data_IF_503173851258
#
_entry.id   IF_503173851258
#
_cell.length_a   1.000
_cell.length_b   1.000
_cell.length_c   1.000
_cell.angle_alpha   90.00
_cell.angle_beta   90.00
_cell.angle_gamma   90.00
#
_symmetry.space_group_name_H-M   'P 1'
#
loop_
_entity.id
_entity.type
_entity.pdbx_description
1 polymer ?
#
# COMPACT_ATOMS: atom_id res chain seq x y z
N UNK A 1 29.59 -11.72 -25.17
CA UNK A 1 29.74 -11.36 -24.00
C UNK A 1 29.16 -10.23 -23.75
N UNK A 2 27.71 -10.04 -23.33
CA UNK A 2 27.35 -8.59 -23.13
C UNK A 2 27.82 -8.36 -21.95
N UNK A 3 28.44 -6.96 -21.84
CA UNK A 3 28.89 -6.37 -20.17
C UNK A 3 27.46 -5.96 -19.81
N UNK A 4 26.90 -6.61 -18.55
CA UNK A 4 25.91 -6.05 -17.49
C UNK A 4 26.59 -4.60 -17.11
N UNK A 5 25.49 -3.65 -17.96
CA UNK A 5 25.69 -2.43 -17.62
C UNK A 5 25.03 -2.56 -15.59
N UNK A 6 25.82 -1.82 -15.00
CA UNK A 6 25.84 -1.70 -13.37
C UNK A 6 24.23 -1.38 -13.46
N UNK A 7 23.71 -1.83 -12.81
CA UNK A 7 21.97 -1.51 -12.24
C UNK A 7 22.28 0.26 -11.73
N UNK A 8 21.91 1.09 -12.57
CA UNK A 8 21.62 2.28 -11.98
C UNK A 8 20.61 2.37 -10.99
N UNK A 9 20.45 2.62 -10.12
CA UNK A 9 19.52 2.64 -9.01
C UNK A 9 19.18 1.48 -8.14
N UNK A 10 20.09 1.02 -8.31
CA UNK A 10 19.74 -0.61 -6.78
C UNK A 10 19.04 0.00 -5.11
N UNK A 11 18.21 -0.79 -5.16
CA UNK A 11 17.18 -0.32 -3.66
C UNK A 11 17.27 -2.18 -3.28
N UNK A 12 17.16 -2.21 -1.71
CA UNK A 12 16.93 -3.37 -1.22
C UNK A 12 15.51 -3.82 -0.51
N UNK A 13 15.11 -4.75 -0.59
CA UNK A 13 13.87 -4.47 0.14
C UNK A 13 13.59 -4.77 1.26
N UNK A 14 14.64 -5.31 2.33
CA UNK A 14 15.18 -5.69 3.46
C UNK A 14 15.12 -3.74 3.83
N UNK A 15 15.05 -2.53 3.29
CA UNK A 15 15.10 -1.24 3.42
C UNK A 15 13.82 -1.02 4.28
N UNK A 16 12.62 -1.35 3.33
CA UNK A 16 11.70 -1.77 3.64
C UNK A 16 10.48 -2.40 4.88
N UNK A 17 10.24 -2.15 6.02
CA UNK A 17 10.14 -2.87 7.21
C UNK A 17 8.42 -2.93 6.87
N UNK A 18 8.41 -4.67 6.57
CA UNK A 18 7.08 -4.77 6.48
C UNK A 18 6.47 -5.18 7.44
N UNK A 19 6.74 -5.07 9.05
CA UNK A 19 6.30 -5.04 10.15
C UNK A 19 5.68 -3.54 10.70
N UNK A 20 6.06 -2.64 10.04
CA UNK A 20 5.79 -1.38 10.12
C UNK A 20 6.57 -0.10 9.51
N UNK A 21 5.77 0.66 8.07
CA UNK A 21 6.37 0.83 6.73
C UNK A 21 7.06 2.29 7.62
N UNK A 22 6.73 2.69 8.83
CA UNK A 22 7.40 3.95 9.33
C UNK A 22 8.54 3.79 9.94
N UNK A 23 9.01 2.38 10.26
CA UNK A 23 10.28 2.04 10.30
C UNK A 23 11.08 2.29 9.90
N UNK A 24 11.13 2.38 8.62
CA UNK A 24 11.91 2.01 7.04
C UNK A 24 12.55 3.42 7.02
N UNK A 25 13.77 2.84 6.76
CA UNK A 25 15.13 4.25 7.19
C UNK A 25 14.88 5.46 6.39
N UNK A 26 13.99 5.18 4.93
CA UNK A 26 13.57 6.44 3.97
C UNK A 26 12.39 7.01 4.08
N UNK A 27 11.36 6.53 5.07
CA UNK A 27 9.71 6.72 5.18
C UNK A 27 9.93 8.46 5.46
N UNK A 28 8.97 8.51 3.86
CA UNK A 28 9.15 9.53 3.62
C UNK A 28 7.49 10.65 4.32
N UNK A 29 6.47 9.84 4.78
CA UNK A 29 5.91 9.80 5.14
C UNK A 29 4.71 9.74 4.71
N UNK A 30 3.31 10.13 5.08
CA UNK A 30 1.98 9.97 4.52
C UNK A 30 0.96 10.67 4.50
N UNK A 31 -0.56 10.39 3.74
CA UNK A 31 -1.70 11.24 4.46
C UNK A 31 -2.81 10.65 4.97
N UNK A 32 -3.31 11.32 5.78
CA UNK A 32 -4.69 10.23 6.42
C UNK A 32 -6.06 10.94 6.45
N UNK A 33 -7.41 10.44 6.57
CA UNK A 33 -8.18 11.31 6.67
C UNK A 33 -8.04 12.13 8.24
N UNK A 34 -9.11 13.16 7.86
CA UNK A 34 -9.26 14.03 9.03
C UNK A 34 -11.05 14.09 9.08
N UNK A 35 -11.68 13.52 8.97
CA UNK A 35 -12.87 13.49 9.12
C UNK A 35 -13.44 11.80 9.33
N UNK A 36 -14.75 11.88 9.56
CA UNK A 36 -15.31 10.19 9.52
C UNK A 36 -14.78 9.71 8.92
N UNK A 37 -15.18 8.16 8.61
CA UNK A 37 -15.29 7.20 7.59
C UNK A 37 -16.21 7.29 6.61
N UNK A 38 -15.90 7.64 5.46
CA UNK A 38 -16.63 7.26 4.82
C UNK A 38 -15.94 6.64 2.91
N UNK A 39 -16.80 5.90 2.19
CA UNK A 39 -16.34 5.71 0.96
C UNK A 39 -15.90 6.78 0.01
N UNK A 40 -16.58 8.06 0.08
CA UNK A 40 -16.14 9.44 -0.94
C UNK A 40 -14.82 9.46 -0.36
N UNK A 41 -14.27 9.49 0.69
CA UNK A 41 -13.14 9.67 1.10
C UNK A 41 -11.79 8.64 1.22
N UNK A 42 -12.36 7.30 0.61
CA UNK A 42 -12.00 6.18 -0.02
C UNK A 42 -11.54 6.85 -1.73
N UNK A 43 -12.25 7.11 -1.66
CA UNK A 43 -12.19 7.02 -3.34
C UNK A 43 -11.39 8.64 -3.71
N UNK A 44 -11.54 9.53 -2.92
CA UNK A 44 -10.83 10.44 -3.01
C UNK A 44 -9.20 10.58 -2.56
N UNK A 45 -8.99 9.62 -1.84
CA UNK A 45 -7.84 9.23 -1.74
C UNK A 45 -6.84 8.20 -2.73
N UNK A 46 -7.66 7.22 -3.67
CA UNK A 46 -7.61 7.02 -4.19
C UNK A 46 -7.31 7.90 -5.92
N UNK A 47 -7.80 8.74 -5.74
CA UNK A 47 -7.97 10.09 -6.93
C UNK A 47 -6.66 10.70 -6.62
N UNK A 48 -6.29 11.05 -5.67
CA UNK A 48 -5.46 11.92 -5.29
C UNK A 48 -3.83 11.35 -5.73
N UNK A 49 -3.57 9.81 -5.26
CA UNK A 49 -2.53 9.29 -6.40
C UNK A 49 -2.73 9.14 -7.28
N UNK A 50 -3.26 8.81 -8.20
CA UNK A 50 -4.18 8.50 -9.34
C UNK A 50 -3.46 9.83 -10.48
N UNK A 51 -3.90 11.05 -9.77
CA UNK A 51 -3.67 12.52 -9.74
C UNK A 51 -1.96 12.47 -10.28
N UNK A 52 -1.05 12.41 -8.57
CA UNK A 52 0.08 12.29 -8.60
C UNK A 52 0.64 11.40 -10.07
N UNK A 53 0.22 10.36 -9.76
CA UNK A 53 1.14 9.75 -10.40
C UNK A 53 0.54 9.30 -12.22
N UNK A 54 -0.50 10.31 -12.27
CA UNK A 54 -1.11 11.02 -13.73
C UNK A 54 -0.84 9.93 -15.19
N UNK A 55 -0.20 10.11 -16.09
CA UNK A 55 0.22 9.45 -17.41
C UNK A 55 1.16 8.44 -16.98
N UNK A 56 2.44 8.78 -16.08
CA UNK A 56 3.57 8.25 -15.72
C UNK A 56 3.14 6.64 -16.06
N UNK A 57 3.83 5.71 -17.02
CA UNK A 57 3.60 4.22 -17.02
C UNK A 57 4.89 4.40 -16.63
N UNK A 58 4.61 2.92 -15.89
CA UNK A 58 6.04 2.39 -15.07
C UNK A 58 5.89 1.11 -14.63
N UNK A 59 6.85 0.11 -14.60
CA UNK A 59 6.76 -1.11 -14.18
C UNK A 59 6.12 -1.00 -12.95
N UNK A 60 4.99 -1.45 -11.98
CA UNK A 60 4.62 -1.98 -10.82
C UNK A 60 5.04 -2.98 -10.28
N UNK A 61 5.46 -2.85 -8.90
CA UNK A 61 5.23 -4.32 -8.39
C UNK A 61 4.84 -4.18 -7.00
N UNK A 62 3.38 -4.79 -6.98
CA UNK A 62 2.10 -4.97 -5.58
C UNK A 62 3.04 -6.31 -4.80
N UNK A 63 3.28 -5.95 -3.85
CA UNK A 63 3.91 -7.07 -2.77
C UNK A 63 2.17 -6.81 -2.01
N UNK A 64 1.85 -8.27 -1.59
CA UNK A 64 0.80 -8.23 -0.67
C UNK A 64 0.86 -9.30 0.43
N UNK A 65 0.95 -9.27 1.43
CA UNK A 65 0.25 -10.70 2.83
C UNK A 65 -1.12 -9.97 3.04
N UNK A 66 -2.35 -10.63 2.19
CA UNK A 66 -3.42 -10.46 2.83
C UNK A 66 -4.39 -11.42 3.04
N UNK A 67 -4.80 -11.63 4.11
CA UNK A 67 -5.87 -12.88 3.78
C UNK A 67 -7.23 -12.68 3.90
N UNK A 68 -7.96 -13.45 3.84
CA UNK A 68 -10.04 -13.05 4.11
C UNK A 68 -10.08 -13.69 4.85
N UNK A 69 -11.47 -12.77 5.63
CA UNK A 69 -12.23 -14.00 6.86
C UNK A 69 -13.30 -13.24 5.91
N UNK A 70 -14.26 -14.12 5.53
CA UNK A 70 -15.26 -13.85 5.18
C UNK A 70 -16.42 -13.65 6.23
N UNK A 71 -16.66 -14.13 7.52
CA UNK A 71 -17.65 -13.68 8.45
C UNK A 71 -17.25 -12.06 9.02
N UNK A 72 -15.93 -11.89 8.34
CA UNK A 72 -15.35 -10.64 9.31
C UNK A 72 -15.96 -9.01 8.56
N UNK A 73 -16.74 -8.61 7.68
CA UNK A 73 -17.37 -7.95 7.36
C UNK A 73 -19.13 -8.38 7.44
N UNK A 74 -19.65 -6.99 7.86
CA UNK A 74 -21.13 -7.27 8.18
C UNK A 74 -21.95 -5.94 7.51
N UNK A 75 -21.14 -5.00 7.11
CA UNK A 75 -21.73 -3.86 6.68
C UNK A 75 -22.28 -4.06 5.43
N UNK A 76 -23.57 -4.09 5.32
CA UNK A 76 -24.17 -4.62 3.78
C UNK A 76 -23.94 -3.77 2.94
N UNK A 77 -23.27 -2.34 3.10
CA UNK A 77 -23.16 -1.21 1.71
C UNK A 77 -21.94 -1.88 1.29
N UNK A 78 -21.19 -2.18 2.25
CA UNK A 78 -19.39 -2.23 1.71
C UNK A 78 -19.28 -3.51 1.32
N UNK A 79 -20.17 -4.81 2.30
CA UNK A 79 -20.32 -5.82 0.79
C UNK A 79 -20.62 -5.72 -0.23
N UNK A 80 -22.04 -4.86 -0.37
CA UNK A 80 -22.05 -4.60 -1.91
C UNK A 80 -21.57 -4.08 -2.82
N UNK A 81 -20.65 -3.09 -2.10
CA UNK A 81 -19.95 -2.30 -2.86
C UNK A 81 -18.37 -2.67 -3.16
N UNK A 82 -18.06 -3.54 -2.56
CA UNK A 82 -16.73 -4.45 -2.87
C UNK A 82 -16.68 -5.32 -2.76
N UNK A 83 -17.96 -6.58 -3.08
CA UNK A 83 -17.71 -8.23 -2.98
C UNK A 83 -17.06 -8.51 -4.43
N UNK A 84 -17.41 -8.04 -5.27
CA UNK A 84 -16.71 -8.22 -6.70
C UNK A 84 -15.26 -8.03 -6.72
N UNK A 85 -14.78 -6.85 -6.07
CA UNK A 85 -13.11 -6.74 -5.82
C UNK A 85 -12.70 -7.75 -4.92
N UNK A 86 -13.32 -7.99 -3.67
CA UNK A 86 -13.19 -8.94 -3.03
C UNK A 86 -12.96 -10.65 -3.52
N UNK A 87 -14.01 -10.35 -4.09
CA UNK A 87 -13.96 -12.37 -5.30
C UNK A 87 -12.75 -12.55 -6.21
N UNK A 88 -12.39 -11.22 -6.63
CA UNK A 88 -11.66 -11.01 -7.83
C UNK A 88 -10.19 -11.17 -6.92
N UNK A 89 -10.12 -10.56 -6.03
CA UNK A 89 -8.55 -10.67 -5.26
C UNK A 89 -8.20 -11.95 -4.76
N UNK A 90 -9.48 -12.74 -4.46
CA UNK A 90 -9.57 -13.87 -4.00
C UNK A 90 -8.94 -14.92 -5.04
N UNK A 91 -9.76 -14.82 -6.14
CA UNK A 91 -9.53 -15.82 -7.35
C UNK A 91 -8.23 -15.63 -8.00
N UNK A 92 -7.55 -14.70 -8.36
CA UNK A 92 -5.95 -14.45 -8.25
C UNK A 92 -4.92 -14.28 -7.10
N UNK A 93 -5.42 -15.02 -6.49
CA UNK A 93 -4.42 -15.83 -4.67
C UNK A 93 -3.65 -13.97 -4.97
N UNK A 94 -4.19 -13.07 -4.41
CA UNK A 94 -3.87 -11.34 -4.01
C UNK A 94 -4.12 -11.33 -2.72
N UNK A 95 -5.47 -11.95 -2.54
CA UNK A 95 -6.01 -11.85 -0.80
C UNK A 95 -6.29 -13.77 -0.83
N UNK A 96 -5.38 -14.23 0.33
CA UNK A 96 -4.87 -15.76 0.43
C UNK A 96 -6.12 -16.13 1.96
N UNK A 97 -6.44 -17.78 1.83
CA UNK A 97 -7.34 -18.09 2.57
C UNK A 97 -6.04 -17.68 4.33
N UNK A 98 -6.61 -17.48 5.64
CA UNK A 98 -5.96 -17.39 6.41
C UNK A 98 -5.70 -18.45 7.11
N UNK A 99 -4.72 -18.77 7.72
CA UNK A 99 -4.00 -20.40 7.68
C UNK A 99 -3.33 -19.58 8.96
N UNK A 100 -3.14 -20.94 10.10
CA UNK A 100 -3.29 -20.60 11.39
C UNK A 100 -1.22 -20.19 11.60
N UNK A 101 -0.21 -20.23 10.33
CA UNK A 101 0.90 -19.59 10.70
C UNK A 101 0.78 -18.00 10.44
N UNK A 102 -0.23 -17.61 9.35
CA UNK A 102 -0.43 -16.38 9.58
C UNK A 102 -1.25 -15.87 10.33
N UNK A 103 -2.45 -16.40 11.46
CA UNK A 103 -2.96 -15.83 12.02
C UNK A 103 -1.99 -15.60 13.40
N UNK A 104 -1.34 -16.44 13.36
CA UNK A 104 0.22 -16.54 14.90
C UNK A 104 0.45 -15.16 14.59
N UNK A 105 1.49 -14.90 13.14
CA UNK A 105 1.93 -13.29 12.34
C UNK A 105 1.07 -12.33 13.43
N UNK A 106 -0.10 -12.60 12.64
CA UNK A 106 -1.18 -11.21 12.87
C UNK A 106 -1.56 -11.06 14.66
N UNK A 107 -0.98 -11.49 15.50
CA UNK A 107 -1.01 -11.79 17.07
C UNK A 107 0.59 -11.48 17.35
N UNK A 108 1.35 -11.51 16.55
CA UNK A 108 2.99 -10.98 16.52
C UNK A 108 3.68 -12.37 17.50
N UNK A 109 2.74 -13.29 17.45
CA UNK A 109 4.03 -14.42 18.21
C UNK A 109 4.61 -15.13 17.05
N UNK A 110 4.64 -15.04 15.91
CA UNK A 110 5.48 -15.46 14.79
C UNK A 110 5.74 -14.87 13.66
N UNK A 111 6.88 -14.29 12.82
CA UNK A 111 7.55 -13.39 11.69
C UNK A 111 6.05 -13.58 10.31
N UNK A 112 6.12 -12.85 9.51
CA UNK A 112 5.49 -13.16 8.23
C UNK A 112 5.75 -14.37 7.77
N UNK A 113 4.81 -15.26 7.13
CA UNK A 113 5.28 -16.42 6.46
C UNK A 113 5.67 -16.06 5.29
N UNK A 114 6.41 -16.63 4.34
CA UNK A 114 6.84 -16.06 3.49
C UNK A 114 5.95 -16.50 2.25
N UNK A 115 5.30 -17.87 2.60
CA UNK A 115 3.91 -18.35 1.84
C UNK A 115 3.04 -17.91 1.97
N UNK A 116 2.92 -16.64 2.79
CA UNK A 116 1.38 -15.48 2.61
C UNK A 116 1.75 -14.37 1.52
N UNK A 117 2.65 -14.34 1.08
CA UNK A 117 3.42 -13.33 0.62
C UNK A 117 2.76 -13.69 -1.29
N UNK A 118 1.93 -12.72 -1.99
CA UNK A 118 1.80 -12.33 -3.45
C UNK A 118 2.27 -11.40 -3.94
N UNK A 119 2.15 -11.80 -5.34
CA UNK A 119 2.39 -10.37 -5.65
C UNK A 119 1.63 -10.07 -7.51
N UNK A 120 1.88 -8.85 -7.86
CA UNK A 120 1.07 -8.48 -9.38
C UNK A 120 2.14 -7.39 -9.73
N UNK A 121 1.85 -6.93 -10.89
CA UNK A 121 2.66 -6.28 -12.00
C UNK A 121 1.62 -5.28 -12.02
N UNK A 122 -0.08 -5.46 -12.02
CA UNK A 122 -0.76 -4.40 -12.35
C UNK A 122 -1.37 -3.25 -11.10
N UNK A 123 -0.84 -2.31 -11.35
CA UNK A 123 -1.57 -0.75 -10.87
C UNK A 123 -2.67 -1.09 -10.50
N UNK A 124 -3.38 -1.60 -11.11
CA UNK A 124 -4.76 -1.42 -11.02
C UNK A 124 -5.46 -2.81 -9.43
N UNK A 125 -4.33 -3.71 -9.53
CA UNK A 125 -4.41 -4.57 -7.67
C UNK A 125 -4.30 -3.58 -7.11
N UNK A 126 -3.40 -2.91 -6.93
CA UNK A 126 -2.77 -2.34 -5.77
C UNK A 126 -4.00 -1.82 -5.13
N UNK A 127 -4.31 -0.95 -6.50
CA UNK A 127 -5.82 0.05 -6.08
C UNK A 127 -6.71 -0.63 -5.60
N UNK A 128 -7.39 -1.98 -5.87
CA UNK A 128 -8.27 -2.73 -5.35
C UNK A 128 -7.99 -3.15 -4.09
N UNK A 129 -6.74 -3.46 -3.58
CA UNK A 129 -6.14 -3.98 -2.72
C UNK A 129 -6.45 -2.85 -1.62
N UNK A 130 -5.71 -1.59 -2.08
CA UNK A 130 -5.98 -0.65 -1.39
C UNK A 130 -7.28 -0.09 -0.67
N UNK A 131 -8.70 -0.17 -1.64
CA UNK A 131 -10.07 -0.35 -1.49
C UNK A 131 -10.16 -0.88 -0.35
N UNK A 132 -10.15 -2.15 -0.37
CA UNK A 132 -10.54 -3.05 0.17
C UNK A 132 -9.68 -2.90 1.73
N UNK A 133 -8.38 -2.78 1.83
CA UNK A 133 -7.69 -1.88 2.63
C UNK A 133 -9.02 -0.77 3.84
N UNK A 134 -8.60 -0.45 3.35
CA UNK A 134 -9.20 0.94 3.61
C UNK A 134 -10.73 1.00 4.00
N UNK A 135 -11.59 0.11 3.18
CA UNK A 135 -12.98 0.25 3.94
C UNK A 135 -12.98 -1.00 4.52
N UNK A 136 -12.12 -1.66 5.67
CA UNK A 136 -12.27 -2.99 6.51
C UNK A 136 -13.13 -4.20 5.06
N UNK A 137 -13.03 -4.19 4.23
CA UNK A 137 -14.05 -4.83 3.75
C UNK A 137 -13.66 -6.92 3.65
N UNK A 138 -13.37 -6.92 4.54
CA UNK A 138 -13.18 -8.65 5.14
C UNK A 138 -11.90 -9.14 4.96
N UNK A 139 -10.97 -7.88 5.05
CA UNK A 139 -9.76 -8.24 4.83
C UNK A 139 -8.85 -8.58 6.10
N UNK A 140 -7.83 -9.33 6.36
CA UNK A 140 -6.64 -9.46 7.36
C UNK A 140 -5.06 -9.20 7.11
N UNK A 141 -4.78 -8.72 8.08
CA UNK A 141 -3.56 -7.93 7.66
C UNK A 141 -2.85 -6.25 6.97
N UNK A 142 -2.15 -6.00 7.29
CA UNK A 142 -1.71 -4.91 6.61
C UNK A 142 -0.72 -4.63 5.61
N UNK A 143 0.01 -5.47 5.63
CA UNK A 143 1.01 -5.67 4.33
C UNK A 143 0.74 -5.44 2.77
N UNK A 144 0.39 -4.52 2.41
CA UNK A 144 0.01 -4.32 1.07
C UNK A 144 1.00 -2.95 0.46
N UNK A 145 1.94 -3.60 -0.49
CA UNK A 145 2.54 -2.14 -0.86
C UNK A 145 2.79 -1.90 -2.64
N UNK A 146 3.27 -1.07 -3.26
CA UNK A 146 3.34 -0.99 -4.44
C UNK A 146 4.71 -0.59 -4.53
N UNK A 147 5.74 -0.77 -5.31
CA UNK A 147 6.95 -0.20 -6.17
C UNK A 147 7.13 0.21 -7.22
N UNK A 148 7.33 1.68 -7.11
CA UNK A 148 7.50 2.13 -8.55
C UNK A 148 8.71 3.24 -8.98
N UNK A 149 9.53 1.83 -9.71
CA UNK A 149 10.86 1.98 -9.55
C UNK A 149 11.43 3.20 -10.62
N UNK A 150 10.16 4.09 -11.12
CA UNK A 150 10.55 4.86 -12.00
C UNK A 150 10.30 6.30 -11.35
N UNK A 151 9.91 5.71 -9.86
CA UNK A 151 10.07 7.54 -9.61
C UNK A 151 10.37 6.92 -8.06
N UNK A 152 11.65 6.12 -7.64
CA UNK A 152 12.09 5.33 -6.89
C UNK A 152 11.50 5.57 -5.34
N UNK A 153 10.20 4.86 -5.11
CA UNK A 153 8.93 5.21 -4.60
C UNK A 153 8.31 3.75 -4.22
N UNK A 154 7.68 3.40 -3.01
CA UNK A 154 6.99 2.41 -2.72
C UNK A 154 6.47 3.09 -2.25
N UNK A 155 4.60 3.10 -2.01
CA UNK A 155 3.54 3.35 -1.92
C UNK A 155 2.88 2.16 -0.95
N UNK A 156 2.13 2.25 -0.05
CA UNK A 156 1.13 1.71 0.86
C UNK A 156 0.09 2.29 1.24
N UNK A 157 -0.98 1.38 1.36
CA UNK A 157 -1.97 2.15 2.30
C UNK A 157 -1.99 2.34 3.78
N UNK A 158 -2.45 3.31 4.28
CA UNK A 158 -2.24 4.01 5.42
C UNK A 158 -2.87 4.09 6.22
N UNK A 159 -3.37 3.53 7.79
CA UNK A 159 -4.33 2.91 8.66
C UNK A 159 -5.77 2.71 8.40
N UNK A 160 -6.38 3.93 8.05
CA UNK A 160 -7.72 3.86 8.25
C UNK A 160 -7.75 4.21 6.49
N UNK A 161 -7.67 5.56 6.10
CA UNK A 161 -7.87 6.29 4.62
C UNK A 161 -6.71 7.04 4.46
N UNK A 162 -6.22 6.44 3.60
CA UNK A 162 -4.56 7.28 2.89
C UNK A 162 -3.73 6.36 2.33
N UNK A 163 -2.15 6.98 2.48
CA UNK A 163 -1.65 6.52 1.57
C UNK A 163 0.21 6.97 2.58
N UNK A 164 0.70 5.91 2.43
CA UNK A 164 2.03 6.42 3.17
C UNK A 164 2.73 5.87 2.03
N UNK A 165 4.40 6.66 1.72
CA UNK A 165 5.28 6.48 0.91
C UNK A 165 6.78 6.41 1.49
N UNK A 166 7.40 5.82 1.09
CA UNK A 166 9.42 5.70 1.41
C UNK A 166 9.73 5.65 0.14
N UNK A 167 11.20 6.43 0.03
CA UNK A 167 11.74 6.18 -0.95
C UNK A 167 12.74 4.99 -1.02
N UNK A 168 13.08 4.48 -2.29
CA UNK A 168 13.80 2.94 -2.42
C UNK A 168 15.43 3.41 -2.09
N UNK A 169 15.88 4.84 -2.21
CA UNK A 169 17.05 5.34 -2.15
C UNK A 169 17.21 6.72 -1.42
N UNK A 170 18.32 7.66 -1.40
CA UNK A 170 18.20 8.39 -0.33
C UNK A 170 17.62 9.48 -1.51
N UNK A 171 17.27 9.42 -2.67
CA UNK A 171 16.37 10.60 -3.28
C UNK A 171 14.85 10.57 -2.53
N UNK A 172 14.58 11.37 -2.08
CA UNK A 172 13.12 11.61 -1.02
C UNK A 172 12.19 12.10 -2.46
N UNK A 173 12.39 12.71 -3.26
CA UNK A 173 12.04 14.02 -4.01
C UNK A 173 10.70 13.58 -4.24
N UNK A 174 10.44 12.50 -5.07
CA UNK A 174 9.41 11.92 -5.65
C UNK A 174 8.19 11.88 -4.63
N UNK A 175 8.79 11.05 -3.31
CA UNK A 175 7.62 11.14 -1.89
C UNK A 175 7.76 12.24 -1.24
N UNK A 176 8.29 13.30 -1.27
CA UNK A 176 7.67 15.26 -0.98
C UNK A 176 6.95 15.21 -1.81
N UNK A 177 7.38 15.37 -3.42
CA UNK A 177 6.40 15.94 -4.35
C UNK A 177 4.87 15.44 -4.84
N UNK A 178 4.68 13.96 -4.06
CA UNK A 178 3.38 13.27 -3.79
C UNK A 178 2.85 13.63 -2.26
N UNK A 179 3.66 13.97 -1.24
CA UNK A 179 2.89 14.42 -0.10
C UNK A 179 2.69 16.05 0.04
N UNK A 180 3.38 16.89 -0.85
CA UNK A 180 2.80 17.92 -1.19
C UNK A 180 1.71 18.26 -2.07
N UNK A 181 1.45 17.17 -3.10
CA UNK A 181 0.04 17.46 -3.98
C UNK A 181 -0.91 16.87 -2.88
N UNK A 182 -0.89 15.93 -1.68
CA UNK A 182 -1.74 15.81 -0.96
C UNK A 182 -2.54 16.04 -0.61
N UNK A 183 -1.09 17.37 0.15
CA UNK A 183 -1.62 18.74 1.28
C UNK A 183 -2.34 19.64 1.17
N UNK A 184 -2.85 19.48 -0.37
CA UNK A 184 -3.68 20.58 -1.07
C UNK A 184 -5.29 20.06 -0.89
N UNK A 185 -5.55 18.85 -0.74
CA UNK A 185 -6.45 18.39 -0.04
C UNK A 185 -7.45 18.54 1.52
N UNK A 186 -7.99 19.42 1.62
CA UNK A 186 -8.37 19.55 3.25
C UNK A 186 -9.10 18.71 3.52
N UNK A 187 -9.59 17.67 3.24
CA UNK A 187 -10.01 15.91 3.70
C UNK A 187 -9.21 15.46 4.13
N UNK A 188 -7.77 15.66 3.97
CA UNK A 188 -6.64 15.11 4.59
C UNK A 188 -5.36 16.02 5.43
N UNK A 189 -5.15 15.25 6.74
CA UNK A 189 -3.84 15.96 6.84
C UNK A 189 -2.35 15.09 6.16
N UNK A 190 -1.67 15.95 6.27
CA UNK A 190 -0.42 15.14 5.49
C UNK A 190 0.65 15.38 6.87
N UNK A 191 1.57 14.42 6.85
CA UNK A 191 2.61 13.99 8.03
C UNK A 191 4.25 13.53 7.23
N UNK A 192 5.18 14.87 7.25
CA UNK A 192 6.35 14.36 7.15
C UNK A 192 7.03 13.66 7.64
N UNK A 193 7.93 12.51 7.44
CA UNK A 193 8.58 11.81 7.83
C UNK A 193 10.37 12.61 8.36
N UNK A 194 11.09 12.40 9.12
CA UNK A 194 12.18 12.98 8.87
C UNK A 194 12.99 13.16 8.07
N UNK A 195 12.67 12.33 7.37
CA UNK A 195 14.02 12.22 6.00
C UNK A 195 13.26 13.30 5.00
N UNK A 196 12.40 13.58 5.18
CA UNK A 196 11.34 14.36 4.83
C UNK A 196 11.28 15.72 5.09
N UNK A 197 12.56 16.51 6.14
CA UNK A 197 12.61 17.84 7.23
C UNK A 197 13.38 18.47 5.88
N UNK A 198 13.22 19.93 5.77
CA UNK A 198 14.18 20.81 5.14
C UNK A 198 15.71 20.77 5.92
#
# INVERSE_FOLDING_TARGET
>A
MEYSSKLKNTFSLSDIKLDGFGASGKWAGYFQRTGEHSHSLVDKAVALLDGFLGSRSGNFLVVTALSYRDEREKDVDTIKRYQHIYDEMKSRRLLLPMSDEYESYLYGESPLPAGSLSFSFEYSDFIKLSRLLMCHAGVAGQVCFCIIPALNMAIYPHDDIGYGCVALNSDVKACREFLDHCSECSSFEVVFGESCQP
#
